data_IF_260753971033
#
_entry.id   IF_260753971033
#
_cell.length_a   1.000
_cell.length_b   1.000
_cell.length_c   1.000
_cell.angle_alpha   90.00
_cell.angle_beta   90.00
_cell.angle_gamma   90.00
#
_symmetry.space_group_name_H-M   'P 1'
#
loop_
_entity.id
_entity.type
_entity.pdbx_description
1 polymer ?
#
# COMPACT_ATOMS: atom_id res chain seq x y z
N UNK A 1 -13.02 -16.61 24.31
CA UNK A 1 -13.04 -18.09 24.41
C UNK A 1 -12.36 -18.92 25.16
N UNK A 2 -11.72 -18.40 26.52
CA UNK A 2 -11.68 -18.82 27.83
C UNK A 2 -13.39 -18.81 28.20
N UNK A 3 -13.66 -17.70 28.36
CA UNK A 3 -14.62 -17.65 28.97
C UNK A 3 -16.15 -18.60 28.40
N UNK A 4 -15.68 -18.89 26.94
CA UNK A 4 -17.21 -20.25 26.58
C UNK A 4 -16.45 -21.60 27.20
N UNK A 5 -15.02 -21.52 27.35
CA UNK A 5 -14.20 -22.61 27.48
C UNK A 5 -15.52 -23.34 29.32
N UNK A 6 -15.17 -22.32 29.78
CA UNK A 6 -15.62 -22.21 31.10
C UNK A 6 -17.19 -22.36 31.26
N UNK A 7 -18.18 -21.74 30.57
CA UNK A 7 -19.40 -21.57 30.54
C UNK A 7 -19.72 -23.49 30.10
N UNK A 8 -18.98 -23.82 29.18
CA UNK A 8 -19.28 -24.97 28.55
C UNK A 8 -18.76 -26.08 29.23
N UNK A 9 -18.40 -25.64 29.76
CA UNK A 9 -17.41 -27.15 31.18
C UNK A 9 -18.51 -26.76 32.19
N UNK A 10 -18.55 -25.75 32.86
CA UNK A 10 -19.61 -25.71 33.86
C UNK A 10 -21.12 -26.03 34.03
N UNK A 11 -21.84 -25.94 32.32
CA UNK A 11 -22.63 -26.77 32.08
C UNK A 11 -22.70 -27.91 32.08
N UNK A 12 -21.65 -28.69 31.33
CA UNK A 12 -21.02 -29.82 31.32
C UNK A 12 -21.72 -30.69 32.72
N UNK A 13 -20.73 -30.10 33.62
CA UNK A 13 -20.67 -30.26 34.67
C UNK A 13 -21.51 -30.46 35.41
N UNK A 14 -23.12 -29.24 35.47
CA UNK A 14 -24.11 -29.71 35.87
C UNK A 14 -25.31 -30.55 35.45
N UNK A 15 -24.69 -30.94 33.95
CA UNK A 15 -25.91 -31.33 33.35
C UNK A 15 -25.10 -33.63 34.19
N UNK A 16 -23.79 -33.28 34.09
CA UNK A 16 -23.35 -34.47 34.97
C UNK A 16 -23.68 -34.75 36.04
N UNK A 17 -24.38 -33.96 37.07
CA UNK A 17 -24.76 -33.92 38.62
C UNK A 17 -26.37 -34.75 38.55
N UNK A 18 -26.85 -34.16 37.26
CA UNK A 18 -28.44 -34.52 36.39
C UNK A 18 -28.99 -35.50 36.42
N UNK A 19 -27.98 -36.85 36.12
CA UNK A 19 -27.83 -37.65 34.88
C UNK A 19 -27.67 -37.72 33.87
N UNK A 20 -27.36 -36.84 33.28
CA UNK A 20 -27.72 -36.62 31.47
C UNK A 20 -26.18 -36.84 30.87
N UNK A 21 -25.98 -38.12 30.86
CA UNK A 21 -24.89 -38.59 29.82
C UNK A 21 -24.72 -38.31 28.74
N UNK A 22 -26.11 -38.40 27.87
CA UNK A 22 -25.88 -37.62 26.50
C UNK A 22 -25.44 -35.95 26.49
N UNK A 23 -25.99 -35.14 27.65
CA UNK A 23 -25.67 -33.89 27.09
C UNK A 23 -24.30 -33.42 27.77
N UNK A 24 -23.33 -34.52 28.78
CA UNK A 24 -22.27 -34.57 28.82
C UNK A 24 -21.60 -34.82 28.13
N UNK A 25 -21.59 -35.53 27.48
CA UNK A 25 -20.48 -35.96 26.47
C UNK A 25 -20.68 -34.59 25.07
N UNK A 26 -21.61 -34.32 25.02
CA UNK A 26 -21.91 -32.92 23.73
C UNK A 26 -21.29 -31.99 24.02
N UNK A 27 -21.58 -31.56 25.31
CA UNK A 27 -20.71 -30.14 26.45
C UNK A 27 -18.98 -30.76 26.22
N UNK A 28 -18.70 -31.90 26.49
CA UNK A 28 -17.23 -32.55 26.28
C UNK A 28 -16.67 -32.20 25.03
N UNK A 29 -17.35 -32.81 24.06
CA UNK A 29 -17.07 -32.82 22.92
C UNK A 29 -16.49 -31.15 22.25
N UNK A 30 -17.31 -30.44 22.55
CA UNK A 30 -17.46 -29.33 22.28
C UNK A 30 -16.18 -27.86 22.86
N UNK A 31 -16.13 -28.69 24.37
CA UNK A 31 -14.69 -27.74 24.73
C UNK A 31 -13.45 -28.48 24.31
N UNK A 32 -13.86 -29.58 23.89
CA UNK A 32 -12.42 -30.17 22.98
C UNK A 32 -12.36 -29.48 21.68
N UNK A 33 -13.18 -29.40 21.44
CA UNK A 33 -13.37 -28.55 20.06
C UNK A 33 -12.66 -27.14 20.44
N UNK A 34 -12.93 -26.39 21.34
CA UNK A 34 -12.83 -25.05 21.62
C UNK A 34 -11.28 -24.64 21.91
N UNK A 35 -10.87 -26.02 22.14
CA UNK A 35 -9.33 -26.23 23.01
C UNK A 35 -8.08 -26.47 21.85
N UNK A 36 -9.12 -27.31 20.81
CA UNK A 36 -8.37 -27.16 19.29
C UNK A 36 -8.20 -26.64 19.14
N UNK A 37 -9.17 -25.22 18.69
CA UNK A 37 -8.98 -24.35 17.51
C UNK A 37 -8.11 -22.91 18.51
N UNK A 38 -8.47 -23.07 19.97
CA UNK A 38 -7.77 -22.24 20.44
C UNK A 38 -6.03 -22.53 19.98
N UNK A 39 -5.38 -24.28 20.54
CA UNK A 39 -4.46 -24.67 19.96
C UNK A 39 -3.52 -23.88 18.23
N UNK A 40 -4.58 -24.60 17.16
CA UNK A 40 -4.38 -23.73 16.17
C UNK A 40 -4.54 -22.52 16.01
N UNK A 41 -5.21 -21.65 16.40
CA UNK A 41 -4.68 -20.17 16.67
C UNK A 41 -3.85 -20.11 17.57
N UNK A 42 -2.97 -20.48 18.51
CA UNK A 42 -1.71 -19.32 18.52
C UNK A 42 -0.93 -20.48 17.68
N UNK A 43 -1.24 -21.27 16.98
CA UNK A 43 0.08 -21.62 15.96
C UNK A 43 0.10 -20.90 14.65
N UNK A 44 -0.64 -20.16 14.38
CA UNK A 44 -1.16 -18.92 13.42
C UNK A 44 -1.91 -19.58 12.04
N UNK A 45 -2.24 -20.60 12.39
CA UNK A 45 -3.00 -21.41 11.21
C UNK A 45 -4.66 -20.95 11.72
N UNK A 46 -4.71 -20.06 11.27
CA UNK A 46 -6.54 -19.05 11.77
C UNK A 46 -7.50 -19.32 11.55
N UNK A 47 -7.22 -19.75 9.68
CA UNK A 47 -8.33 -19.66 8.72
C UNK A 47 -8.61 -21.13 8.71
N UNK A 48 -7.56 -22.06 8.78
CA UNK A 48 -8.04 -23.46 9.12
C UNK A 48 -8.77 -24.17 10.43
N UNK A 49 -8.15 -23.03 11.36
CA UNK A 49 -8.84 -23.25 12.84
C UNK A 49 -10.70 -23.22 12.54
N UNK A 50 -10.56 -21.91 11.87
CA UNK A 50 -12.29 -21.50 11.69
C UNK A 50 -12.79 -21.94 10.73
N UNK A 51 -12.09 -23.04 9.55
CA UNK A 51 -13.40 -23.51 8.80
C UNK A 51 -13.87 -25.08 9.71
N UNK A 52 -12.46 -25.55 9.95
CA UNK A 52 -12.56 -27.05 11.02
C UNK A 52 -13.99 -26.37 12.18
N UNK A 53 -14.03 -25.14 12.87
CA UNK A 53 -15.21 -24.74 13.92
C UNK A 53 -16.68 -24.94 12.85
N UNK A 54 -16.21 -24.32 12.05
CA UNK A 54 -17.51 -24.15 10.71
C UNK A 54 -18.04 -25.64 10.55
N UNK A 55 -17.55 -26.53 9.95
CA UNK A 55 -17.78 -28.16 9.77
C UNK A 55 -18.31 -28.54 11.05
N UNK A 56 -17.73 -28.10 11.73
CA UNK A 56 -18.09 -29.23 12.97
C UNK A 56 -19.40 -28.54 13.83
N UNK A 57 -19.77 -27.25 13.60
CA UNK A 57 -20.46 -26.58 13.67
C UNK A 57 -22.24 -27.03 13.11
N UNK A 58 -21.51 -27.35 11.72
CA UNK A 58 -22.53 -28.18 10.73
C UNK A 58 -22.72 -29.61 11.05
N UNK A 59 -22.27 -30.04 11.28
CA UNK A 59 -22.33 -31.34 12.09
C UNK A 59 -22.81 -31.37 12.98
N UNK A 60 -22.88 -30.51 13.84
CA UNK A 60 -23.72 -30.32 15.22
C UNK A 60 -24.62 -30.20 15.02
N UNK A 61 -25.39 -29.35 14.14
CA UNK A 61 -26.48 -28.58 13.66
C UNK A 61 -27.20 -29.81 12.84
N UNK A 62 -26.58 -31.10 11.69
CA UNK A 62 -26.96 -31.90 11.44
C UNK A 62 -27.31 -33.14 12.59
N UNK A 63 -26.80 -33.32 13.36
CA UNK A 63 -26.94 -34.03 14.64
C UNK A 63 -27.93 -33.93 14.89
N UNK A 64 -27.81 -32.48 15.96
CA UNK A 64 -29.07 -31.93 16.82
C UNK A 64 -30.31 -31.84 15.99
N UNK A 65 -30.92 -31.62 14.59
CA UNK A 65 -31.65 -31.90 13.93
C UNK A 65 -32.18 -33.20 13.67
N UNK A 66 -31.52 -34.10 13.82
CA UNK A 66 -31.92 -36.13 13.63
C UNK A 66 -32.52 -36.48 14.72
N UNK A 67 -31.83 -35.82 16.49
CA UNK A 67 -31.69 -36.39 17.35
C UNK A 67 -33.35 -35.85 17.68
N UNK A 68 -34.00 -34.44 17.01
CA UNK A 68 -34.94 -34.29 17.66
C UNK A 68 -36.30 -34.22 16.84
N UNK A 69 -35.79 -34.26 15.51
CA UNK A 69 -36.71 -34.62 14.11
C UNK A 69 -36.99 -32.68 14.21
N UNK A 70 -38.36 -32.87 13.13
CA UNK A 70 -38.65 -31.38 12.80
C UNK A 70 -38.99 -30.87 13.71
N UNK A 71 -40.47 -31.43 14.42
CA UNK A 71 -40.42 -30.92 15.66
C UNK A 71 -39.41 -29.72 16.63
N UNK A 72 -38.41 -30.12 16.49
CA UNK A 72 -37.64 -29.20 17.38
C UNK A 72 -36.96 -28.06 17.04
N UNK A 73 -37.00 -27.99 15.76
CA UNK A 73 -36.67 -26.45 14.76
C UNK A 73 -35.21 -26.50 14.86
N UNK A 74 -34.38 -27.28 14.54
CA UNK A 74 -32.95 -27.16 14.94
C UNK A 74 -32.42 -26.82 13.31
N UNK A 75 -33.29 -26.87 12.19
CA UNK A 75 -32.93 -26.91 10.99
C UNK A 75 -33.13 -25.42 10.96
N UNK A 76 -33.41 -25.22 10.83
CA UNK A 76 -33.42 -23.21 11.34
C UNK A 76 -31.94 -22.77 11.21
N UNK A 77 -31.27 -23.21 12.13
CA UNK A 77 -29.58 -23.17 12.80
C UNK A 77 -28.62 -22.81 11.73
N UNK A 78 -29.12 -23.91 10.20
CA UNK A 78 -28.27 -23.98 8.94
C UNK A 78 -28.21 -22.76 8.39
N UNK A 79 -29.02 -21.75 8.73
CA UNK A 79 -29.41 -20.39 8.18
C UNK A 79 -28.25 -20.05 9.00
N UNK A 80 -28.09 -19.96 9.93
CA UNK A 80 -27.38 -18.94 10.74
C UNK A 80 -25.54 -19.86 10.22
N UNK A 81 -25.65 -20.93 10.54
CA UNK A 81 -24.44 -21.72 9.99
C UNK A 81 -23.70 -21.33 8.16
N UNK A 82 -24.72 -21.15 7.39
CA UNK A 82 -24.38 -21.25 6.47
C UNK A 82 -24.05 -19.21 6.13
N UNK A 83 -24.89 -18.27 6.83
CA UNK A 83 -24.32 -17.08 6.53
C UNK A 83 -22.54 -16.50 7.36
N UNK A 84 -23.13 -17.25 8.65
CA UNK A 84 -21.54 -16.69 9.89
C UNK A 84 -20.61 -16.87 8.71
N UNK A 85 -19.59 -17.71 8.38
CA UNK A 85 -18.66 -17.60 7.71
C UNK A 85 -18.21 -16.38 6.95
N UNK A 86 -18.97 -15.86 6.36
CA UNK A 86 -19.09 -14.39 6.03
C UNK A 86 -18.62 -13.50 6.41
N UNK A 87 -18.88 -13.97 7.81
CA UNK A 87 -18.45 -12.23 8.84
C UNK A 87 -16.72 -13.13 9.00
N UNK A 88 -16.32 -14.43 9.19
CA UNK A 88 -14.91 -14.86 9.58
C UNK A 88 -14.29 -14.95 8.37
N UNK A 89 -14.45 -15.46 7.14
CA UNK A 89 -13.53 -15.08 6.10
C UNK A 89 -13.39 -14.54 5.43
N UNK A 90 -12.04 -13.76 4.65
CA UNK A 90 -11.53 -12.83 3.55
C UNK A 90 -11.99 -13.52 2.45
N UNK A 91 -11.59 -14.83 2.10
CA UNK A 91 -11.40 -15.09 0.76
C UNK A 91 -12.65 -16.10 0.13
N UNK A 92 -13.70 -15.31 -0.73
CA UNK A 92 -14.89 -15.51 -1.34
C UNK A 92 -14.98 -17.11 -1.24
N UNK A 93 -13.63 -18.57 -1.38
CA UNK A 93 -13.98 -19.32 -1.66
C UNK A 93 -14.46 -20.42 -0.54
N UNK A 94 -14.02 -19.66 0.54
CA UNK A 94 -13.91 -20.17 2.11
C UNK A 94 -15.20 -20.37 2.37
N UNK A 95 -15.73 -19.27 2.52
CA UNK A 95 -17.11 -19.21 3.20
C UNK A 95 -17.95 -19.23 2.03
N UNK A 96 -17.84 -19.47 1.00
CA UNK A 96 -19.07 -20.13 -0.48
C UNK A 96 -19.10 -21.45 0.06
N UNK A 97 -17.36 -22.27 -0.20
CA UNK A 97 -17.74 -23.66 0.35
C UNK A 97 -18.59 -24.20 1.40
N UNK A 98 -18.39 -23.41 2.66
CA UNK A 98 -19.62 -24.28 3.88
C UNK A 98 -20.70 -23.13 3.98
N UNK A 99 -21.26 -22.43 2.94
CA UNK A 99 -22.45 -21.98 2.24
C UNK A 99 -23.33 -23.10 1.89
N UNK A 100 -22.31 -23.52 0.51
CA UNK A 100 -22.85 -24.75 -0.11
C UNK A 100 -23.03 -26.03 0.58
N UNK A 101 -21.90 -26.21 1.42
CA UNK A 101 -22.01 -27.83 2.29
C UNK A 101 -23.01 -27.48 3.19
N UNK A 102 -23.53 -26.24 4.09
CA UNK A 102 -24.56 -26.04 4.79
C UNK A 102 -26.08 -26.32 4.07
N UNK A 103 -26.27 -25.93 2.94
CA UNK A 103 -27.47 -26.49 2.00
C UNK A 103 -27.60 -27.48 2.22
N UNK A 104 -26.14 -28.31 1.42
CA UNK A 104 -26.46 -29.19 0.63
C UNK A 104 -26.69 -30.45 2.23
N UNK A 105 -26.25 -30.53 3.18
CA UNK A 105 -26.99 -30.84 4.55
C UNK A 105 -27.99 -30.60 5.26
N UNK A 106 -28.57 -29.17 5.18
CA UNK A 106 -30.11 -29.10 5.38
C UNK A 106 -30.77 -30.11 4.48
N UNK A 107 -30.72 -30.00 3.24
CA UNK A 107 -31.53 -30.80 2.49
C UNK A 107 -31.51 -32.61 2.78
N UNK A 108 -30.15 -33.06 2.82
CA UNK A 108 -30.42 -34.49 3.16
C UNK A 108 -30.68 -34.40 4.55
N UNK A 109 -30.63 -33.59 5.51
CA UNK A 109 -31.24 -33.72 7.15
C UNK A 109 -33.04 -33.27 7.00
N UNK A 110 -33.39 -33.02 6.01
CA UNK A 110 -34.54 -32.70 5.56
C UNK A 110 -35.63 -34.18 4.89
N UNK A 111 -34.46 -34.62 4.21
CA UNK A 111 -34.86 -36.07 3.62
C UNK A 111 -35.31 -37.22 4.64
N UNK A 112 -33.77 -37.16 5.11
CA UNK A 112 -33.89 -37.75 6.42
C UNK A 112 -34.74 -37.90 7.40
N UNK A 113 -35.60 -37.01 7.43
CA UNK A 113 -36.58 -37.00 8.38
C UNK A 113 -37.83 -37.92 8.24
N UNK A 114 -38.02 -38.53 6.77
CA UNK A 114 -39.16 -39.56 6.62
C UNK A 114 -38.93 -40.58 6.76
N UNK A 115 -37.69 -40.46 6.91
CA UNK A 115 -36.45 -42.44 7.06
C UNK A 115 -36.15 -42.92 8.69
N UNK A 116 -35.56 -41.02 9.12
CA UNK A 116 -34.87 -41.96 10.68
C UNK A 116 -36.21 -41.17 11.45
N UNK A 117 -36.52 -41.93 12.59
CA UNK A 117 -37.32 -41.68 13.68
C UNK A 117 -36.88 -40.60 14.54
N UNK A 118 -37.44 -39.88 15.04
CA UNK A 118 -36.42 -38.70 16.17
C UNK A 118 -36.24 -39.47 17.15
N UNK A 119 -35.02 -39.79 18.21
CA UNK A 119 -34.24 -40.13 19.26
C UNK A 119 -35.59 -39.85 20.38
N UNK A 120 -35.20 -38.58 20.38
CA UNK A 120 -36.09 -37.87 21.08
C UNK A 120 -36.70 -36.71 20.69
N UNK A 121 -38.36 -36.81 20.32
CA UNK A 121 -39.21 -36.18 19.84
C UNK A 121 -39.78 -35.45 21.29
N UNK A 122 -39.94 -34.14 20.64
CA UNK A 122 -40.32 -32.88 21.73
C UNK A 122 -41.49 -32.67 21.94
N UNK A 123 -42.69 -33.76 22.60
CA UNK A 123 -43.87 -33.42 22.68
C UNK A 123 -44.81 -32.40 22.55
N UNK A 124 -44.35 -31.27 23.38
CA UNK A 124 -44.52 -30.25 23.33
C UNK A 124 -43.70 -29.25 22.04
N UNK A 125 -43.86 -29.53 20.77
CA UNK A 125 -42.80 -29.10 19.59
C UNK A 125 -42.93 -27.18 19.43
N UNK A 126 -44.04 -26.73 19.98
CA UNK A 126 -44.24 -25.60 19.33
C UNK A 126 -43.16 -24.40 20.70
N UNK A 127 -42.78 -24.41 21.05
CA UNK A 127 -42.29 -23.50 21.82
C UNK A 127 -40.98 -23.72 21.67
N UNK A 128 -39.86 -24.83 21.29
CA UNK A 128 -38.93 -25.13 20.88
C UNK A 128 -38.65 -24.38 19.41
N UNK A 129 -39.89 -25.05 18.44
CA UNK A 129 -39.20 -24.86 17.55
C UNK A 129 -39.37 -22.88 16.84
N UNK A 130 -40.43 -22.73 17.51
CA UNK A 130 -40.57 -20.96 17.29
C UNK A 130 -39.58 -20.26 17.66
N UNK A 131 -39.17 -20.75 18.98
CA UNK A 131 -37.79 -19.64 19.48
C UNK A 131 -36.65 -20.13 18.96
N UNK A 132 -36.49 -21.36 18.31
CA UNK A 132 -34.94 -21.17 17.13
C UNK A 132 -35.25 -20.97 15.92
N UNK A 133 -36.33 -20.08 15.65
CA UNK A 133 -36.98 -19.87 14.14
C UNK A 133 -36.42 -18.17 14.94
N UNK A 134 -36.89 -17.81 16.03
CA UNK A 134 -36.39 -16.50 16.70
C UNK A 134 -35.29 -16.06 16.83
N UNK A 135 -34.57 -17.39 16.95
CA UNK A 135 -32.85 -16.89 17.95
C UNK A 135 -32.22 -17.00 16.31
N UNK A 136 -32.61 -18.03 15.14
CA UNK A 136 -32.17 -17.26 13.71
C UNK A 136 -32.48 -16.59 13.27
N UNK A 137 -33.75 -15.68 13.02
CA UNK A 137 -33.92 -14.77 12.88
C UNK A 137 -33.09 -13.18 13.49
N UNK A 138 -32.93 -13.54 14.44
CA UNK A 138 -31.84 -12.72 15.50
C UNK A 138 -30.94 -12.67 15.17
N UNK A 139 -29.87 -13.57 14.74
CA UNK A 139 -28.73 -14.10 14.57
C UNK A 139 -28.69 -13.88 13.21
N UNK A 140 -29.42 -13.42 12.35
CA UNK A 140 -29.18 -13.22 10.88
C UNK A 140 -29.48 -11.90 10.70
N UNK A 141 -30.18 -11.16 11.45
CA UNK A 141 -30.50 -9.42 11.80
C UNK A 141 -29.01 -9.27 12.66
N UNK A 142 -28.44 -9.61 13.37
CA UNK A 142 -27.47 -8.78 13.83
C UNK A 142 -26.02 -9.29 13.10
N UNK A 143 -26.12 -10.69 12.38
CA UNK A 143 -24.99 -10.55 11.53
C UNK A 143 -25.09 -9.63 9.68
N UNK A 144 -26.01 -9.05 9.69
CA UNK A 144 -26.70 -8.63 9.18
C UNK A 144 -25.76 -6.88 9.59
N UNK A 145 -26.29 -6.50 10.55
CA UNK A 145 -25.91 -4.98 11.42
C UNK A 145 -24.42 -5.30 11.37
N UNK A 146 -23.90 -6.21 11.85
CA UNK A 146 -22.67 -6.43 11.65
C UNK A 146 -21.78 -5.96 10.47
N UNK A 147 -22.03 -6.24 9.59
CA UNK A 147 -21.46 -6.86 8.31
C UNK A 147 -21.93 -5.19 7.64
N UNK A 148 -23.07 -4.19 7.87
CA UNK A 148 -23.01 -2.94 7.25
C UNK A 148 -22.36 -2.07 7.87
N UNK A 149 -22.46 -2.23 9.47
CA UNK A 149 -21.44 -1.49 10.38
C UNK A 149 -20.02 -1.27 9.85
N UNK A 150 -19.58 -2.34 9.31
CA UNK A 150 -18.22 -3.15 8.87
C UNK A 150 -17.87 -2.47 7.32
N UNK A 151 -18.96 -2.85 6.41
CA UNK A 151 -19.15 -2.26 5.22
C UNK A 151 -18.98 -0.36 5.11
N UNK A 152 -19.62 -0.20 6.21
CA UNK A 152 -19.57 1.35 5.90
C UNK A 152 -18.28 2.31 6.73
N UNK A 153 -18.02 1.49 7.52
CA UNK A 153 -16.64 1.75 8.46
C UNK A 153 -15.19 1.78 7.04
N UNK A 154 -15.26 0.50 6.30
CA UNK A 154 -14.46 0.41 5.43
C UNK A 154 -14.45 1.52 4.09
N UNK A 155 -15.86 1.86 3.58
CA UNK A 155 -16.42 2.63 2.89
C UNK A 155 -15.89 4.22 3.13
N UNK A 156 -15.59 4.63 4.74
CA UNK A 156 -15.45 6.11 4.79
C UNK A 156 -13.31 5.98 4.99
N UNK A 157 -13.27 5.09 5.36
CA UNK A 157 -11.53 4.96 5.08
C UNK A 157 -11.16 4.96 3.77
N UNK A 158 -11.69 4.35 2.67
CA UNK A 158 -11.31 4.70 1.32
C UNK A 158 -11.92 5.75 0.68
N UNK A 159 -12.63 6.57 0.99
CA UNK A 159 -13.10 7.94 1.04
C UNK A 159 -12.03 8.81 1.66
N UNK A 160 -11.61 8.85 2.96
CA UNK A 160 -10.73 9.34 3.01
C UNK A 160 -9.32 9.46 2.96
N UNK A 161 -8.70 7.97 2.84
CA UNK A 161 -7.42 7.61 1.90
C UNK A 161 -7.56 8.01 0.75
N UNK A 162 -8.90 8.24 -0.93
CA UNK A 162 -8.84 8.76 -2.07
C UNK A 162 -8.10 10.50 -1.72
N UNK A 163 -9.07 11.25 -0.70
CA UNK A 163 -8.89 12.41 -0.43
C UNK A 163 -7.53 13.06 -0.25
N UNK A 164 -6.86 11.79 0.60
CA UNK A 164 -5.33 12.04 0.77
C UNK A 164 -4.62 11.99 -0.47
N UNK A 165 -4.98 10.98 -1.30
CA UNK A 165 -4.13 10.94 -2.57
C UNK A 165 -4.01 11.93 -3.53
N UNK A 166 -5.61 12.67 -3.73
CA UNK A 166 -5.61 13.86 -4.76
C UNK A 166 -5.40 14.97 -3.82
N UNK A 167 -5.27 15.18 -2.70
CA UNK A 167 -4.18 16.62 -1.83
C UNK A 167 -3.05 16.05 -2.35
N UNK A 168 -2.28 14.74 -2.24
CA UNK A 168 -0.70 14.73 -2.25
C UNK A 168 -0.69 15.17 -3.87
N UNK A 169 -1.51 14.55 -4.90
CA UNK A 169 -1.41 15.18 -6.61
C UNK A 169 -1.54 16.06 -6.33
N UNK A 170 -1.96 17.09 -6.19
CA UNK A 170 -2.10 18.52 -6.61
C UNK A 170 -0.42 19.30 -5.50
N UNK A 171 -0.43 18.95 -4.60
CA UNK A 171 1.08 19.17 -3.76
C UNK A 171 2.14 18.69 -4.97
N UNK A 172 2.24 17.37 -5.22
CA UNK A 172 2.87 17.22 -5.98
C UNK A 172 3.16 17.71 -7.96
N UNK A 173 2.44 17.99 -8.16
CA UNK A 173 1.98 18.77 -9.26
C UNK A 173 2.29 20.51 -8.97
N UNK A 174 1.82 20.94 -8.12
CA UNK A 174 2.78 21.96 -7.67
C UNK A 174 4.37 22.11 -7.49
N UNK A 175 4.75 21.30 -6.72
CA UNK A 175 6.33 21.52 -6.72
C UNK A 175 6.99 20.62 -8.05
N UNK A 176 6.37 20.25 -8.76
CA UNK A 176 6.51 19.41 -10.39
C UNK A 176 6.69 20.77 -11.19
N UNK A 177 5.64 21.55 -10.90
CA UNK A 177 5.78 23.20 -11.96
C UNK A 177 6.73 24.43 -11.10
N UNK A 178 6.79 24.26 -9.98
CA UNK A 178 8.26 24.81 -9.84
C UNK A 178 9.13 24.83 -9.63
N UNK A 179 9.78 23.05 -9.64
CA UNK A 179 10.83 22.63 -10.29
C UNK A 179 10.96 22.59 -11.93
N UNK A 180 10.25 22.63 -12.45
CA UNK A 180 9.94 22.73 -13.95
C UNK A 180 10.34 24.22 -14.38
N UNK A 181 10.09 25.66 -13.52
CA UNK A 181 10.53 27.07 -13.60
C UNK A 181 11.78 27.53 -12.76
N UNK A 182 12.37 26.57 -11.74
CA UNK A 182 13.54 27.37 -11.55
C UNK A 182 14.59 26.24 -12.63
N UNK A 183 14.41 25.13 -13.23
CA UNK A 183 15.00 24.39 -14.13
C UNK A 183 14.66 25.35 -15.18
N UNK A 184 14.33 25.69 -16.19
CA UNK A 184 13.89 26.89 -17.08
C UNK A 184 15.00 28.36 -16.82
N UNK A 185 14.89 28.91 -15.39
CA UNK A 185 15.67 29.56 -15.19
C UNK A 185 17.13 29.29 -15.14
N UNK A 186 17.47 28.48 -14.45
CA UNK A 186 18.47 27.81 -14.36
C UNK A 186 19.49 27.44 -15.65
N UNK A 187 18.47 26.84 -16.76
CA UNK A 187 18.65 26.14 -18.22
C UNK A 187 19.14 27.84 -18.92
N UNK A 188 17.95 29.03 -18.79
CA UNK A 188 19.08 30.20 -19.78
C UNK A 188 20.04 30.95 -19.30
N UNK A 189 20.07 30.54 -17.76
CA UNK A 189 21.81 31.40 -17.04
C UNK A 189 22.51 30.68 -17.82
N UNK A 190 22.23 29.33 -17.56
CA UNK A 190 23.55 28.58 -17.98
C UNK A 190 23.97 28.51 -19.43
N UNK A 191 22.90 28.85 -20.15
CA UNK A 191 23.10 29.39 -21.74
C UNK A 191 23.75 30.27 -22.36
N UNK A 192 23.13 31.37 -21.37
CA UNK A 192 24.09 32.79 -21.37
C UNK A 192 25.15 33.10 -20.93
N UNK A 193 25.79 32.27 -20.06
CA UNK A 193 27.10 31.86 -19.51
C UNK A 193 28.04 31.33 -20.58
N UNK A 194 27.19 30.01 -21.09
CA UNK A 194 28.08 29.47 -22.07
C UNK A 194 27.91 30.56 -23.58
N UNK A 195 27.29 31.26 -23.71
CA UNK A 195 27.18 31.79 -24.89
C UNK A 195 28.57 33.00 -24.63
N UNK A 196 29.25 33.78 -23.66
CA UNK A 196 29.77 34.64 -23.31
C UNK A 196 31.30 34.00 -22.63
N UNK A 197 31.31 32.77 -22.50
CA UNK A 197 32.58 31.95 -22.64
C UNK A 197 32.79 31.49 -24.16
N UNK A 198 31.96 30.78 -25.11
CA UNK A 198 32.58 31.20 -26.62
C UNK A 198 33.14 32.45 -27.08
N UNK A 199 32.15 33.32 -27.08
CA UNK A 199 32.61 34.80 -27.12
C UNK A 199 34.21 34.92 -26.81
N UNK A 200 34.41 34.44 -25.60
CA UNK A 200 35.88 34.95 -24.99
C UNK A 200 36.64 34.04 -25.32
N UNK A 201 36.35 32.86 -25.45
CA UNK A 201 37.64 31.71 -26.43
C UNK A 201 37.80 32.38 -27.87
N UNK A 202 37.02 32.69 -28.70
CA UNK A 202 37.18 33.28 -29.85
C UNK A 202 37.84 34.72 -29.69
N UNK A 203 37.80 35.60 -28.56
CA UNK A 203 38.56 36.49 -28.70
C UNK A 203 39.38 36.38 -28.46
N UNK A 204 40.12 35.75 -27.73
CA UNK A 204 41.52 35.07 -27.26
C UNK A 204 42.11 34.68 -27.88
N UNK A 205 41.50 33.43 -28.85
CA UNK A 205 42.10 33.03 -30.11
C UNK A 205 42.53 33.56 -31.30
N UNK A 206 41.07 34.68 -31.94
CA UNK A 206 41.74 35.56 -32.79
C UNK A 206 42.80 36.99 -32.43
N UNK A 207 41.98 37.31 -31.18
CA UNK A 207 42.42 39.16 -31.31
C UNK A 207 43.63 38.81 -30.02
N UNK A 208 43.81 38.58 -29.42
CA UNK A 208 44.79 38.10 -28.69
C UNK A 208 46.27 37.79 -29.05
N UNK A 209 46.14 36.55 -29.62
CA UNK A 209 47.07 36.01 -30.22
C UNK A 209 47.51 36.56 -31.80
N UNK A 210 46.87 37.12 -32.37
CA UNK A 210 47.45 37.99 -33.03
C UNK A 210 48.30 38.83 -32.96
N UNK A 211 48.32 39.90 -32.20
CA UNK A 211 49.37 41.06 -31.75
C UNK A 211 50.42 40.08 -30.61
N UNK A 212 49.99 39.27 -30.52
CA UNK A 212 51.64 38.41 -29.51
C UNK A 212 52.36 37.66 -30.70
N UNK A 213 51.97 37.07 -31.46
CA UNK A 213 52.51 36.42 -32.20
C UNK A 213 53.36 37.39 -33.12
N UNK A 214 52.71 38.90 -33.43
CA UNK A 214 53.48 40.12 -34.36
C UNK A 214 54.85 40.44 -33.60
N UNK A 215 54.26 40.45 -31.87
CA UNK A 215 55.43 40.70 -30.84
C UNK A 215 56.34 39.95 -30.65
N UNK A 216 56.15 38.38 -30.73
CA UNK A 216 57.14 37.43 -30.68
C UNK A 216 57.94 37.65 -32.14
N UNK A 217 57.66 37.60 -33.70
CA UNK A 217 58.24 37.95 -34.47
C UNK A 217 58.93 39.01 -34.55
N UNK A 218 58.45 40.37 -34.47
CA UNK A 218 59.50 41.82 -33.61
C UNK A 218 60.74 41.31 -33.11
N UNK A 219 60.59 40.45 -31.64
CA UNK A 219 61.42 40.20 -31.09
C UNK A 219 62.40 39.43 -31.67
N UNK A 220 62.21 38.17 -32.09
CA UNK A 220 62.71 37.42 -33.38
C UNK A 220 63.69 38.10 -34.16
N UNK A 221 63.11 38.80 -35.19
CA UNK A 221 63.72 40.01 -35.86
C UNK A 221 64.79 40.78 -35.54
N UNK A 222 64.90 41.16 -34.11
CA UNK A 222 65.77 41.86 -33.29
C UNK A 222 66.64 41.35 -32.61
N UNK A 223 67.00 39.85 -32.72
CA UNK A 223 67.57 38.94 -32.07
C UNK A 223 68.61 39.18 -33.57
N UNK A 224 68.67 39.51 -34.82
CA UNK A 224 69.32 39.03 -36.05
C UNK A 224 69.80 40.31 -37.13
N UNK A 225 69.17 41.47 -36.47
CA UNK A 225 69.33 42.92 -36.89
C UNK A 225 70.69 43.42 -35.87
N UNK A 226 71.42 44.21 -36.58
CA UNK A 226 72.25 45.10 -36.29
C UNK A 226 71.75 46.49 -35.79
N UNK A 227 71.87 46.87 -34.98
CA UNK A 227 71.42 48.00 -34.32
C UNK A 227 72.05 48.66 -34.04
N UNK A 228 73.37 49.15 -34.70
CA UNK A 228 73.95 50.28 -35.00
C UNK A 228 73.79 51.43 -35.57
N UNK A 229 72.70 51.26 -36.20
CA UNK A 229 71.67 52.12 -36.89
C UNK A 229 70.47 52.47 -35.59
N UNK A 230 70.54 54.23 -35.42
CA UNK A 230 69.84 54.16 -34.68
C UNK A 230 68.27 54.80 -34.93
N UNK A 231 68.26 55.56 -36.55
CA UNK A 231 66.84 54.80 -37.02
C UNK A 231 66.34 53.62 -37.13
N UNK A 232 67.10 51.89 -37.73
CA UNK A 232 66.21 51.03 -37.73
C UNK A 232 66.05 50.40 -36.09
N UNK A 233 66.66 51.08 -34.77
CA UNK A 233 66.36 50.25 -33.43
C UNK A 233 65.24 51.47 -33.12
N UNK A 234 64.95 52.27 -33.43
CA UNK A 234 63.82 53.19 -33.41
C UNK A 234 63.04 52.82 -33.70
N UNK A 235 62.71 52.36 -35.24
CA UNK A 235 61.87 51.83 -35.99
C UNK A 235 60.57 50.76 -34.86
N UNK A 236 62.25 49.75 -34.77
CA UNK A 236 61.61 48.41 -33.91
C UNK A 236 60.89 48.90 -32.80
N UNK A 237 61.36 49.30 -32.11
CA UNK A 237 60.76 50.05 -30.80
C UNK A 237 59.49 50.34 -30.64
N UNK A 238 59.38 51.29 -32.02
CA UNK A 238 58.08 51.85 -31.96
C UNK A 238 57.19 51.22 -32.20
N UNK A 239 57.09 49.80 -33.18
CA UNK A 239 56.96 48.49 -33.70
C UNK A 239 56.08 47.80 -32.99
N UNK A 240 56.86 47.53 -31.87
CA UNK A 240 56.71 47.00 -30.67
C UNK A 240 55.96 47.48 -29.70
N UNK A 241 56.32 48.56 -29.28
CA UNK A 241 55.39 49.63 -28.58
C UNK A 241 54.24 49.67 -29.31
N UNK A 242 53.61 49.73 -30.22
CA UNK A 242 52.67 49.70 -31.19
C UNK A 242 51.72 48.85 -30.67
N UNK A 243 51.82 47.31 -31.14
CA UNK A 243 51.45 45.99 -30.58
C UNK A 243 51.24 45.94 -29.23
N UNK A 244 51.83 46.37 -28.36
CA UNK A 244 51.65 46.42 -27.21
C UNK A 244 50.83 46.97 -26.80
N UNK A 245 50.19 48.21 -27.26
CA UNK A 245 49.28 49.32 -27.07
C UNK A 245 48.33 48.50 -27.79
N UNK A 246 47.94 48.19 -28.77
CA UNK A 246 46.94 47.11 -29.29
C UNK A 246 46.59 45.77 -28.75
N UNK A 247 47.78 45.20 -28.02
CA UNK A 247 47.53 43.96 -26.84
C UNK A 247 46.63 44.57 -25.85
N UNK A 248 47.08 45.66 -25.32
CA UNK A 248 46.38 46.34 -23.77
C UNK A 248 44.93 47.01 -24.24
N UNK A 249 44.98 47.15 -25.44
CA UNK A 249 43.19 47.50 -25.49
C UNK A 249 42.32 46.42 -26.00
N UNK A 250 43.02 45.24 -26.60
CA UNK A 250 42.42 43.96 -26.73
C UNK A 250 42.26 43.33 -25.29
N UNK A 251 43.21 43.16 -24.62
CA UNK A 251 42.86 42.78 -23.34
C UNK A 251 41.90 43.60 -22.31
N UNK A 252 41.57 44.88 -22.75
CA UNK A 252 40.80 45.63 -21.71
C UNK A 252 39.03 45.57 -22.32
N UNK A 253 39.12 45.39 -23.86
CA UNK A 253 37.94 44.81 -23.91
C UNK A 253 37.74 43.27 -23.59
N UNK A 254 38.61 42.16 -23.45
CA UNK A 254 38.52 41.12 -23.21
C UNK A 254 38.08 41.11 -21.27
N UNK A 255 38.76 42.09 -20.54
CA UNK A 255 38.16 42.01 -19.22
C UNK A 255 36.70 42.49 -19.25
N UNK A 256 36.52 44.21 -19.71
CA UNK A 256 34.79 44.27 -19.68
C UNK A 256 33.50 43.42 -19.60
N UNK A 257 34.27 42.38 -20.83
CA UNK A 257 32.50 41.57 -21.32
C UNK A 257 33.00 40.04 -20.64
N UNK A 258 34.26 40.20 -19.77
CA UNK A 258 33.89 38.94 -18.58
C UNK A 258 33.32 39.65 -17.57
N UNK A 259 33.72 41.31 -16.54
CA UNK A 259 33.15 41.59 -15.59
C UNK A 259 31.94 42.22 -15.85
N UNK A 260 31.25 42.52 -16.94
CA UNK A 260 29.80 42.87 -17.19
C UNK A 260 29.43 41.50 -17.13
N UNK A 261 29.64 40.36 -17.05
CA UNK A 261 28.91 39.15 -16.87
C UNK A 261 28.78 38.18 -15.31
N UNK A 262 30.00 39.20 -14.70
CA UNK A 262 30.27 38.31 -13.05
C UNK A 262 29.36 38.96 -12.44
N UNK A 263 29.01 40.72 -12.68
CA UNK A 263 28.75 41.55 -11.41
C UNK A 263 27.10 41.31 -11.92
N UNK A 264 26.40 40.40 -12.56
CA UNK A 264 24.64 40.51 -12.37
C UNK A 264 24.99 39.05 -11.54
N UNK A 265 25.70 38.23 -10.78
CA UNK A 265 25.75 37.44 -9.65
C UNK A 265 25.03 38.02 -8.18
#
# INVERSE_FOLDING_TARGET
>A
MLLAIFVVGGTGAYMSTIGGIIPFWICTSEVAVFCLLLYWHTHGRIALARYIFFLFSICMTAVGSLFHGESGGFDFLFFVTALSPVLFFDKRWQYTSLFVLSIIVYLVVKNLYDVVPAIMPIERAAVPYYMNIVISALLVFFGYGLFKRTHLKHEEILKKQNQTIEEQKEELNNAKTQLEDVLKLRTAKIAEQNSAFVRYAFLNAHKVRSPLARLQGLINITAYEDFANDKKRKFYFDQIQKNVAELDDTLKEISIILNTNMEEE
#
